data_IF_469638073234
#
_entry.id   IF_469638073234
#
_cell.length_a   1.000
_cell.length_b   1.000
_cell.length_c   1.000
_cell.angle_alpha   90.00
_cell.angle_beta   90.00
_cell.angle_gamma   90.00
#
_symmetry.space_group_name_H-M   'P 1'
#
loop_
_entity.id
_entity.type
_entity.pdbx_description
1 polymer ?
#
# COMPACT_ATOMS: atom_id res chain seq x y z
N UNK A 1 6.70 20.00 6.53
CA UNK A 1 7.54 19.39 5.50
C UNK A 1 6.43 19.24 4.77
N UNK A 2 6.47 19.15 3.23
CA UNK A 2 5.48 18.70 2.22
C UNK A 2 5.55 17.19 2.12
N UNK A 3 4.60 16.13 2.12
CA UNK A 3 4.61 15.32 1.99
C UNK A 3 4.83 14.65 0.51
N UNK A 4 5.49 13.58 0.66
CA UNK A 4 6.04 12.62 -0.58
C UNK A 4 4.45 12.43 -1.07
N UNK A 5 3.34 11.92 -0.81
CA UNK A 5 2.11 12.03 -1.39
C UNK A 5 1.16 12.87 -1.95
N UNK A 6 1.75 14.37 -1.36
CA UNK A 6 1.36 15.45 -1.93
C UNK A 6 0.74 15.85 -3.30
N UNK A 7 1.29 15.36 -4.62
CA UNK A 7 1.22 14.87 -6.03
C UNK A 7 -0.33 14.12 -6.27
N UNK A 8 -0.74 13.41 -5.07
CA UNK A 8 -2.17 12.70 -5.32
C UNK A 8 -3.78 13.14 -5.51
N UNK A 9 -2.79 14.29 -4.17
CA UNK A 9 -3.84 15.21 -3.81
C UNK A 9 -5.27 15.51 -4.83
N UNK A 10 -4.92 15.95 -5.66
CA UNK A 10 -6.08 16.31 -7.24
C UNK A 10 -6.80 15.37 -7.61
N UNK A 11 -6.38 13.85 -7.47
CA UNK A 11 -7.09 12.84 -8.32
C UNK A 11 -7.61 12.05 -7.29
N UNK A 12 -6.82 11.71 -6.77
CA UNK A 12 -6.83 10.80 -5.28
C UNK A 12 -6.47 11.23 -4.18
N UNK A 13 -7.16 11.76 -3.59
CA UNK A 13 -6.83 12.85 -1.82
C UNK A 13 -7.03 11.42 -0.86
N UNK A 14 -8.20 10.34 -1.03
CA UNK A 14 -8.09 9.49 -0.22
C UNK A 14 -6.71 9.04 0.15
N UNK A 15 -6.02 8.73 -1.28
CA UNK A 15 -4.16 7.89 -0.87
C UNK A 15 -3.16 9.01 -0.63
N UNK A 16 -3.48 10.40 -0.85
CA UNK A 16 -2.70 11.38 -0.69
C UNK A 16 -2.88 11.66 1.57
N UNK A 17 -3.76 11.40 1.42
CA UNK A 17 -3.87 11.77 3.31
C UNK A 17 -3.69 10.07 3.99
N UNK A 18 -3.78 8.64 3.26
CA UNK A 18 -3.47 7.77 3.88
C UNK A 18 -1.79 7.92 3.75
N UNK A 19 -0.82 8.25 2.75
CA UNK A 19 0.07 8.42 2.47
C UNK A 19 1.15 9.57 3.12
N UNK A 20 0.15 10.52 3.67
CA UNK A 20 0.79 11.62 4.50
C UNK A 20 0.66 11.35 6.18
N UNK A 21 -0.40 10.66 6.56
CA UNK A 21 -0.62 10.02 8.01
C UNK A 21 0.53 9.30 7.80
N UNK A 22 0.79 8.31 7.22
CA UNK A 22 1.80 6.99 7.06
C UNK A 22 3.46 8.10 7.29
N UNK A 23 3.91 9.07 6.93
CA UNK A 23 4.85 9.66 6.79
C UNK A 23 4.96 10.12 8.24
N UNK A 24 3.74 10.88 8.74
CA UNK A 24 3.63 11.26 10.07
C UNK A 24 3.60 10.76 11.30
N UNK A 25 3.10 9.15 11.03
CA UNK A 25 3.48 8.17 12.28
C UNK A 25 5.43 7.28 12.02
N UNK A 26 6.00 8.07 11.07
CA UNK A 26 7.14 7.04 10.64
C UNK A 26 7.84 6.80 12.58
N UNK A 27 8.16 8.01 12.67
CA UNK A 27 8.85 8.63 13.41
C UNK A 27 8.51 8.61 15.15
N UNK A 28 6.90 8.29 15.44
CA UNK A 28 6.30 8.24 16.35
C UNK A 28 5.63 6.48 16.89
N UNK A 29 4.98 5.96 15.28
CA UNK A 29 4.33 4.30 15.83
C UNK A 29 5.13 3.96 14.53
N UNK A 30 5.49 3.28 14.16
CA UNK A 30 6.16 2.99 12.94
C UNK A 30 4.81 1.01 12.83
N UNK A 31 4.00 0.74 13.67
CA UNK A 31 3.15 -0.02 13.81
C UNK A 31 1.97 0.86 13.17
N UNK A 32 1.50 1.94 13.62
CA UNK A 32 0.36 2.59 12.83
C UNK A 32 1.00 3.06 11.11
N UNK A 33 1.88 3.65 11.57
CA UNK A 33 2.46 3.70 9.84
C UNK A 33 2.25 2.41 9.25
N UNK A 34 2.91 1.47 9.48
CA UNK A 34 2.61 0.01 8.45
C UNK A 34 1.27 0.35 8.35
N UNK A 35 -0.03 -0.33 9.30
CA UNK A 35 -1.20 -0.47 8.35
C UNK A 35 -1.56 0.81 8.31
N UNK A 36 -1.37 2.28 8.13
CA UNK A 36 -2.06 3.43 7.17
C UNK A 36 -0.84 3.15 5.50
N UNK A 37 0.25 2.20 5.31
CA UNK A 37 1.03 2.35 4.23
C UNK A 37 -0.19 0.86 3.72
N UNK A 38 -0.18 0.12 4.18
CA UNK A 38 -1.65 -1.32 4.06
C UNK A 38 -2.81 -0.99 3.70
N UNK A 39 -3.15 0.06 3.84
CA UNK A 39 -4.51 0.66 3.78
C UNK A 39 -4.54 1.16 2.52
N UNK A 40 -3.51 1.99 2.06
CA UNK A 40 -2.69 2.49 0.59
C UNK A 40 -2.91 2.06 -0.29
N UNK A 41 -2.03 0.63 0.19
CA UNK A 41 -1.83 -0.45 -1.09
C UNK A 41 -3.21 -0.92 -1.46
N UNK A 42 -4.22 -1.41 -0.24
CA UNK A 42 -5.39 -1.70 -0.58
C UNK A 42 -6.29 -1.17 -1.51
N UNK A 43 -6.13 0.51 -1.08
CA UNK A 43 -7.25 1.65 -1.79
C UNK A 43 -6.57 1.09 -3.38
N UNK A 44 -5.35 1.68 -3.36
CA UNK A 44 -4.96 1.74 -4.49
C UNK A 44 -4.95 0.30 -5.90
N UNK A 45 -5.02 -0.42 -4.97
CA UNK A 45 -5.11 -1.89 -5.74
C UNK A 45 -6.79 -2.04 -6.45
N UNK A 46 -7.40 -1.25 -5.36
CA UNK A 46 -9.03 -1.28 -5.74
C UNK A 46 -8.95 -0.16 -7.15
N UNK A 47 -8.55 0.81 -6.95
CA UNK A 47 -8.75 2.07 -7.39
C UNK A 47 -8.05 1.22 -9.24
N UNK A 48 -6.82 0.51 -9.25
CA UNK A 48 -6.55 0.27 -10.41
C UNK A 48 -7.76 -0.76 -11.04
N UNK A 49 -8.45 -1.46 -10.25
CA UNK A 49 -9.42 -2.54 -11.09
C UNK A 49 -10.15 -1.88 -11.38
N UNK A 50 -10.89 -0.69 -10.67
CA UNK A 50 -12.27 -0.07 -11.02
C UNK A 50 -11.70 0.86 -12.25
N UNK A 51 -10.98 1.07 -12.45
CA UNK A 51 -10.11 2.26 -13.58
C UNK A 51 -9.50 1.38 -14.87
N UNK A 52 -8.80 0.51 -14.02
CA UNK A 52 -8.93 -0.19 -15.68
C UNK A 52 -9.89 -1.34 -16.19
N UNK A 53 -11.01 -1.52 -15.40
CA UNK A 53 -12.05 -2.25 -15.67
C UNK A 53 -11.93 -3.46 -15.82
N UNK A 54 -11.02 -4.27 -14.41
CA UNK A 54 -10.68 -5.20 -14.19
C UNK A 54 -11.45 -6.04 -13.84
N UNK A 55 -11.79 -7.10 -13.79
CA UNK A 55 -12.93 -8.16 -13.04
C UNK A 55 -12.47 -8.63 -11.71
N UNK A 56 -12.80 -8.35 -10.72
CA UNK A 56 -12.59 -8.67 -9.18
C UNK A 56 -12.15 -10.41 -9.39
N UNK A 57 -11.36 -11.06 -8.57
CA UNK A 57 -11.08 -12.66 -8.84
C UNK A 57 -12.44 -13.69 -8.64
N UNK A 58 -13.08 -13.94 -9.57
CA UNK A 58 -14.15 -15.37 -9.38
C UNK A 58 -14.53 -16.09 -8.31
N UNK A 59 -12.97 -16.45 -7.16
CA UNK A 59 -12.66 -17.26 -5.82
C UNK A 59 -12.71 -16.15 -5.06
N UNK A 60 -11.90 -16.42 -4.03
CA UNK A 60 -11.57 -15.54 -2.81
C UNK A 60 -11.07 -14.68 -3.71
N UNK A 61 -11.59 -13.81 -3.33
CA UNK A 61 -11.79 -11.76 -3.80
C UNK A 61 -10.71 -11.25 -2.35
N UNK A 62 -9.49 -11.90 -2.04
CA UNK A 62 -8.37 -11.43 -0.95
C UNK A 62 -7.49 -10.59 -2.12
N UNK A 63 -6.77 -9.24 -0.93
CA UNK A 63 -6.27 -8.56 -1.38
C UNK A 63 -5.05 -8.95 -2.51
N UNK A 64 -4.26 -10.02 -1.98
CA UNK A 64 -2.90 -10.80 -2.43
C UNK A 64 -4.11 -11.28 -4.11
N UNK A 65 -4.93 -12.01 -4.42
CA UNK A 65 -5.86 -12.42 -5.27
C UNK A 65 -5.77 -11.64 -6.02
N UNK A 66 -6.19 -10.03 -5.92
CA UNK A 66 -6.37 -8.85 -6.73
C UNK A 66 -5.01 -8.27 -7.37
N UNK A 67 -3.88 -8.53 -6.75
CA UNK A 67 -2.70 -8.20 -6.32
C UNK A 67 -2.26 -9.32 -8.10
N UNK A 68 -2.27 -10.30 -7.95
CA UNK A 68 -2.07 -11.22 -8.58
C UNK A 68 -3.32 -10.69 -10.11
N UNK A 69 -4.09 -10.84 -10.15
CA UNK A 69 -5.11 -10.49 -11.00
C UNK A 69 -4.24 -9.55 -11.62
N UNK A 70 -4.15 -8.12 -11.15
CA UNK A 70 -3.56 -7.21 -12.12
C UNK A 70 -1.99 -7.31 -12.62
N UNK A 71 -1.28 -7.80 -11.71
CA UNK A 71 0.03 -8.67 -12.73
C UNK A 71 -0.14 -9.94 -13.84
N UNK A 72 -1.24 -10.98 -13.95
CA UNK A 72 -1.67 -11.26 -14.80
C UNK A 72 -1.83 -10.36 -16.05
N UNK A 73 -2.70 -10.21 -15.81
CA UNK A 73 -3.46 -8.69 -16.68
C UNK A 73 -2.04 -7.49 -17.47
N UNK A 74 -0.98 -7.95 -17.07
CA UNK A 74 0.21 -6.85 -17.20
C UNK A 74 -0.18 -5.41 -16.94
N UNK A 75 -0.74 -5.22 -15.48
CA UNK A 75 -0.89 -3.90 -15.49
C UNK A 75 -0.28 -3.38 -13.87
N UNK A 76 0.51 -4.61 -13.42
CA UNK A 76 1.89 -4.30 -12.57
C UNK A 76 3.30 -4.90 -13.05
N UNK A 77 3.93 -4.19 -13.31
CA UNK A 77 5.28 -4.62 -13.52
C UNK A 77 5.59 -5.71 -12.20
N UNK A 78 6.97 -6.71 -12.19
CA UNK A 78 7.32 -7.59 -10.77
C UNK A 78 7.91 -6.21 -9.63
N UNK A 79 8.43 -5.68 -9.91
CA UNK A 79 8.80 -4.77 -9.04
C UNK A 79 7.33 -4.23 -7.84
N UNK A 80 6.79 -3.90 -8.66
CA UNK A 80 5.16 -3.05 -8.21
C UNK A 80 5.08 -4.69 -7.15
N UNK A 81 4.56 -5.54 -7.75
CA UNK A 81 4.41 -7.09 -7.20
C UNK A 81 4.97 -6.91 -5.72
N UNK A 82 6.33 -6.77 -5.93
CA UNK A 82 7.01 -7.45 -4.63
C UNK A 82 6.93 -6.23 -3.64
N UNK A 83 6.96 -4.99 -3.97
CA UNK A 83 6.22 -3.73 -2.36
C UNK A 83 5.13 -4.00 -2.06
N UNK A 84 4.26 -4.56 -3.05
CA UNK A 84 2.65 -5.12 -2.31
C UNK A 84 3.13 -6.11 -1.84
N UNK A 85 3.96 -6.94 -2.04
CA UNK A 85 3.88 -8.01 -1.26
C UNK A 85 4.44 -7.76 0.27
N UNK A 86 5.52 -7.16 0.16
CA UNK A 86 6.29 -6.57 1.15
C UNK A 86 5.27 -5.61 1.83
N UNK A 87 4.82 -5.06 1.47
CA UNK A 87 3.61 -4.41 2.42
C UNK A 87 2.65 -5.02 3.01
N UNK A 88 1.88 -6.50 2.39
CA UNK A 88 1.25 -7.37 2.78
C UNK A 88 1.52 -7.78 4.63
N UNK A 89 2.63 -8.36 3.64
CA UNK A 89 3.73 -9.23 5.14
C UNK A 89 3.70 -8.17 6.41
N UNK A 90 4.39 -6.92 5.77
CA UNK A 90 4.80 -5.88 7.10
C UNK A 90 3.40 -5.85 7.86
N UNK A 91 2.03 -5.36 7.08
CA UNK A 91 1.04 -5.24 7.82
C UNK A 91 0.51 -6.19 8.55
N UNK A 92 0.40 -7.18 7.90
CA UNK A 92 0.13 -8.54 8.87
C UNK A 92 1.02 -8.48 10.22
N UNK A 93 2.32 -8.16 10.04
CA UNK A 93 3.17 -8.73 11.26
C UNK A 93 2.74 -7.45 12.61
N UNK A 94 2.80 -6.55 11.83
CA UNK A 94 2.09 -4.88 12.63
C UNK A 94 0.97 -5.53 13.51
N UNK A 95 -0.17 -6.29 12.46
CA UNK A 95 -1.21 -6.54 13.77
C UNK A 95 -1.14 -7.11 14.53
N UNK A 96 -0.45 -8.58 14.34
CA UNK A 96 -0.45 -9.50 15.24
C UNK A 96 0.61 -9.92 15.96
N UNK A 97 1.79 -9.32 15.74
CA UNK A 97 3.10 -9.24 16.63
C UNK A 97 3.37 -8.61 17.45
N UNK A 98 2.72 -7.16 17.80
CA UNK A 98 2.88 -6.41 18.80
C UNK A 98 4.67 -5.84 18.00
N UNK A 99 4.59 -5.73 17.14
CA UNK A 99 5.90 -5.20 16.16
C UNK A 99 6.24 -4.05 16.52
N UNK A 100 6.95 -3.66 16.63
CA UNK A 100 7.16 -1.87 16.55
C UNK A 100 7.15 -1.28 14.83
N UNK A 101 7.79 -1.98 13.96
CA UNK A 101 7.43 -1.84 12.77
C UNK A 101 8.42 -0.98 11.88
N UNK A 102 9.41 -0.29 12.88
CA UNK A 102 10.33 0.85 12.75
C UNK A 102 10.79 0.90 11.60
N UNK A 103 11.68 -0.19 11.40
CA UNK A 103 12.53 -0.68 9.93
C UNK A 103 11.91 -0.95 8.58
N UNK A 104 10.85 -1.42 9.09
CA UNK A 104 10.05 -2.37 7.71
C UNK A 104 9.47 -1.12 7.35
N UNK A 105 8.93 -0.09 8.56
CA UNK A 105 7.84 1.09 7.81
C UNK A 105 8.86 2.19 7.14
N UNK A 106 10.61 2.35 7.31
CA UNK A 106 11.38 3.19 7.01
C UNK A 106 11.41 2.92 5.45
N UNK A 107 11.74 1.43 5.68
CA UNK A 107 12.20 0.79 4.11
C UNK A 107 11.19 0.97 3.25
N UNK A 108 9.86 0.58 3.51
CA UNK A 108 8.41 0.68 2.54
C UNK A 108 8.35 2.37 2.00
N UNK A 109 8.31 3.28 3.34
CA UNK A 109 8.36 4.60 2.74
C UNK A 109 9.35 5.06 1.15
N UNK A 110 10.17 4.65 1.88
CA UNK A 110 11.15 4.83 0.91
C UNK A 110 11.41 4.25 -0.24
N UNK A 111 10.49 2.68 -0.63
CA UNK A 111 10.47 2.06 -1.75
C UNK A 111 8.95 2.71 -2.41
N UNK A 112 8.32 3.53 -1.54
CA UNK A 112 7.02 3.99 -1.76
C UNK A 112 7.44 5.46 -2.60
N UNK A 113 7.95 6.24 -2.26
CA UNK A 113 8.19 7.36 -3.18
C UNK A 113 8.40 7.58 -4.59
N UNK A 114 7.19 8.27 -4.89
CA UNK A 114 7.32 8.75 -6.50
C UNK A 114 8.68 9.17 -7.09
#
# INVERSE_FOLDING_TARGET
MKSNYAFLNDHFPALAGMGSLAEDYLYTDGNSCLIKLGLFGETMVNLMMALDGVTPPEGENTHANRIKTLKREGLIPAAIDDIFYALRKARNRAVHEGYDGFDDAKALIDQMKP
#
